data_IF_396799983085
#
_entry.id   IF_396799983085
#
_cell.length_a   1.000
_cell.length_b   1.000
_cell.length_c   1.000
_cell.angle_alpha   90.00
_cell.angle_beta   90.00
_cell.angle_gamma   90.00
#
_symmetry.space_group_name_H-M   'P 1'
#
loop_
_entity.id
_entity.type
_entity.pdbx_description
1 polymer ?
#
# COMPACT_ATOMS: atom_id res chain seq x y z
N UNK A 1 -34.45 69.42 -16.96
CA UNK A 1 -34.83 68.63 -16.06
C UNK A 1 -35.57 67.44 -16.41
N UNK A 2 -35.27 65.94 -16.85
CA UNK A 2 -33.68 65.84 -16.12
C UNK A 2 -33.73 64.08 -16.67
N UNK A 3 -32.25 63.54 -16.55
CA UNK A 3 -31.28 62.38 -16.74
C UNK A 3 -32.20 61.61 -17.54
N UNK A 4 -30.76 61.38 -18.75
CA UNK A 4 -31.04 59.90 -19.14
C UNK A 4 -29.54 58.97 -18.28
N UNK A 5 -30.33 57.77 -17.90
CA UNK A 5 -29.74 57.45 -16.95
C UNK A 5 -28.22 56.32 -17.83
N UNK A 6 -26.90 56.90 -17.82
CA UNK A 6 -26.20 56.36 -18.18
C UNK A 6 -25.69 54.84 -17.32
N UNK A 7 -26.13 53.58 -17.97
CA UNK A 7 -26.02 52.40 -17.66
C UNK A 7 -24.36 52.12 -17.35
N UNK A 8 -23.97 52.19 -16.21
CA UNK A 8 -22.12 51.86 -16.06
C UNK A 8 -21.88 50.29 -16.36
N UNK A 9 -20.99 49.63 -17.05
CA UNK A 9 -20.76 48.27 -17.14
C UNK A 9 -20.50 47.89 -15.40
N UNK A 10 -20.96 46.76 -14.92
CA UNK A 10 -20.31 46.23 -13.31
C UNK A 10 -19.00 46.25 -13.57
N UNK A 11 -17.72 46.19 -12.21
CA UNK A 11 -16.56 45.76 -12.45
C UNK A 11 -16.71 44.27 -12.45
N UNK A 12 -15.99 43.44 -13.69
CA UNK A 12 -15.55 42.24 -13.61
C UNK A 12 -15.24 41.87 -12.61
N UNK A 13 -15.34 41.17 -11.46
CA UNK A 13 -15.12 40.59 -10.42
C UNK A 13 -13.63 39.53 -11.11
N UNK A 14 -12.63 40.14 -10.87
CA UNK A 14 -11.33 38.79 -11.19
C UNK A 14 -11.50 38.12 -10.20
N UNK A 15 -12.27 37.31 -9.90
CA UNK A 15 -12.14 35.81 -9.46
C UNK A 15 -11.12 35.00 -10.74
N UNK A 16 -9.80 35.61 -10.56
CA UNK A 16 -8.75 34.36 -10.18
C UNK A 16 -8.98 33.37 -9.42
N UNK A 17 -9.80 32.54 -9.57
CA UNK A 17 -10.03 31.48 -8.63
C UNK A 17 -8.66 30.44 -8.68
N UNK A 18 -8.06 29.97 -7.35
CA UNK A 18 -7.00 29.33 -7.58
C UNK A 18 -7.00 27.79 -8.41
N UNK A 19 -6.93 27.35 -9.95
CA UNK A 19 -7.27 26.84 -11.00
C UNK A 19 -6.80 25.24 -10.54
N UNK A 20 -6.16 24.97 -9.24
CA UNK A 20 -5.76 23.79 -8.88
C UNK A 20 -5.56 23.55 -7.49
N UNK A 21 -6.20 21.84 -6.95
CA UNK A 21 -5.94 22.00 -5.94
C UNK A 21 -4.17 21.78 -4.75
N UNK A 22 -3.73 22.22 -5.72
CA UNK A 22 -2.16 22.70 -5.32
C UNK A 22 -1.89 23.95 -5.09
N UNK A 23 -2.90 24.53 -5.64
CA UNK A 23 -2.44 25.85 -4.68
C UNK A 23 -3.24 26.56 -4.05
N UNK A 24 -4.63 25.54 -3.42
CA UNK A 24 -4.96 25.74 -2.51
C UNK A 24 -4.63 25.10 -1.14
N UNK A 25 -3.68 24.33 -1.58
CA UNK A 25 -2.69 23.80 -0.50
C UNK A 25 -1.31 24.05 -0.17
N UNK A 26 -0.90 24.75 0.63
CA UNK A 26 0.39 25.17 0.84
C UNK A 26 1.22 24.28 0.77
N UNK A 27 2.23 24.38 0.12
CA UNK A 27 3.63 23.28 -0.08
C UNK A 27 4.39 22.53 1.08
N UNK A 28 3.89 22.90 1.88
CA UNK A 28 4.51 22.65 3.22
C UNK A 28 3.27 21.68 3.57
N UNK A 29 2.48 22.00 3.34
CA UNK A 29 1.12 20.92 3.59
C UNK A 29 1.14 19.39 2.22
N UNK A 30 1.83 19.88 0.97
CA UNK A 30 2.25 18.73 0.25
C UNK A 30 2.90 17.81 0.56
N UNK A 31 4.41 18.61 0.77
CA UNK A 31 5.52 17.94 1.50
C UNK A 31 5.45 17.14 2.74
N UNK A 32 4.56 17.52 3.60
CA UNK A 32 4.09 16.68 4.75
C UNK A 32 3.12 15.60 4.45
N UNK A 33 1.92 15.60 3.60
CA UNK A 33 1.17 14.75 2.55
C UNK A 33 2.22 13.49 2.28
N UNK A 34 3.40 13.95 1.50
CA UNK A 34 4.37 13.19 0.84
C UNK A 34 5.11 12.37 1.84
N UNK A 35 5.81 13.14 3.10
CA UNK A 35 6.23 12.59 4.27
C UNK A 35 5.89 11.21 4.47
N UNK A 36 4.08 11.31 5.07
CA UNK A 36 3.26 10.52 5.35
C UNK A 36 3.34 9.04 4.89
N UNK A 37 2.70 9.44 3.51
CA UNK A 37 2.38 8.70 2.59
C UNK A 37 3.73 7.32 2.06
N UNK A 38 4.97 8.08 1.93
CA UNK A 38 6.18 7.40 1.99
C UNK A 38 6.55 6.43 3.18
N UNK A 39 6.00 7.34 4.78
CA UNK A 39 6.39 6.35 5.78
C UNK A 39 4.91 5.40 5.57
N UNK A 40 3.95 5.65 5.34
CA UNK A 40 3.02 4.59 5.01
C UNK A 40 2.91 3.46 4.11
N UNK A 41 3.73 4.08 2.81
CA UNK A 41 3.98 2.92 2.43
C UNK A 41 5.50 1.81 3.04
N UNK A 42 5.99 2.56 3.76
CA UNK A 42 7.58 1.74 3.99
C UNK A 42 6.96 0.49 5.10
N UNK A 43 6.02 1.06 6.07
CA UNK A 43 5.35 0.09 7.01
C UNK A 43 4.53 -0.61 6.22
N UNK A 44 3.89 -0.65 5.33
CA UNK A 44 3.07 -1.73 4.59
C UNK A 44 4.04 -2.72 3.80
N UNK A 45 5.00 -1.71 3.22
CA UNK A 45 6.50 -3.47 2.60
C UNK A 45 6.65 -3.91 3.64
N UNK A 46 6.91 -3.52 5.04
CA UNK A 46 8.01 -4.13 6.40
C UNK A 46 6.41 -5.35 7.03
N UNK A 47 5.28 -4.67 7.01
CA UNK A 47 4.25 -5.77 7.39
C UNK A 47 4.13 -6.96 6.23
N UNK A 48 4.05 -6.45 4.92
CA UNK A 48 4.36 -7.70 3.62
C UNK A 48 5.41 -8.38 3.87
N UNK A 49 6.45 -7.95 4.31
CA UNK A 49 7.74 -8.85 4.28
C UNK A 49 7.70 -10.06 5.47
N UNK A 50 7.10 -9.54 6.56
CA UNK A 50 6.98 -9.85 7.82
C UNK A 50 6.13 -11.01 7.63
N UNK A 51 5.28 -10.82 6.97
CA UNK A 51 3.73 -11.95 6.92
C UNK A 51 4.54 -13.26 5.85
N UNK A 52 5.26 -12.39 4.82
CA UNK A 52 6.04 -13.90 3.72
C UNK A 52 7.10 -14.48 4.95
N UNK A 53 8.14 -14.10 6.47
CA UNK A 53 9.17 -14.63 6.37
C UNK A 53 8.17 -15.57 7.47
N UNK A 54 6.64 -15.02 7.96
CA UNK A 54 6.02 -16.35 9.20
C UNK A 54 5.78 -17.37 8.30
N UNK A 55 4.95 -16.72 6.94
CA UNK A 55 4.65 -18.62 6.35
C UNK A 55 5.95 -18.81 5.91
N UNK A 56 7.00 -18.48 5.31
CA UNK A 56 8.34 -19.55 5.34
C UNK A 56 8.58 -19.98 6.58
N UNK A 57 8.70 -19.11 8.08
CA UNK A 57 8.93 -20.33 9.02
C UNK A 57 7.91 -21.55 8.94
N UNK A 58 6.52 -21.13 9.38
CA UNK A 58 5.38 -21.90 9.46
C UNK A 58 5.67 -23.08 8.88
N UNK A 59 5.65 -22.67 7.44
CA UNK A 59 6.12 -24.15 6.23
C UNK A 59 7.64 -24.44 6.29
N UNK A 60 8.80 -24.38 7.00
CA UNK A 60 9.59 -25.18 7.28
C UNK A 60 9.34 -25.60 9.05
N UNK A 61 8.57 -25.32 9.68
CA UNK A 61 8.00 -26.42 10.72
C UNK A 61 7.51 -27.03 10.46
N UNK A 62 6.43 -26.83 9.86
CA UNK A 62 5.57 -27.96 9.25
C UNK A 62 6.56 -28.76 8.60
N UNK A 63 6.99 -28.92 7.68
CA UNK A 63 8.09 -29.69 7.13
C UNK A 63 8.59 -30.46 7.76
N UNK A 64 9.61 -30.10 9.07
CA UNK A 64 10.20 -30.40 9.97
C UNK A 64 9.43 -31.15 10.93
N UNK A 65 8.11 -30.91 11.14
CA UNK A 65 7.12 -31.86 11.74
C UNK A 65 7.03 -33.32 10.99
N UNK A 66 6.66 -32.97 10.18
CA UNK A 66 6.87 -33.90 8.72
C UNK A 66 7.11 -35.15 8.66
N UNK A 67 9.10 -34.27 9.01
CA UNK A 67 9.95 -34.75 8.29
C UNK A 67 10.59 -36.22 9.78
N UNK A 68 10.13 -35.76 10.97
CA UNK A 68 10.26 -36.25 12.48
C UNK A 68 9.11 -37.42 12.48
N UNK A 69 7.45 -37.31 11.80
CA UNK A 69 6.21 -37.96 12.08
C UNK A 69 6.67 -39.03 10.40
N UNK A 70 6.70 -40.29 11.76
CA UNK A 70 7.16 -41.65 11.35
C UNK A 70 5.93 -41.89 10.24
N UNK A 71 4.81 -41.48 10.69
CA UNK A 71 3.19 -42.09 10.08
C UNK A 71 3.75 -41.18 8.39
N UNK A 72 3.60 -39.68 8.34
CA UNK A 72 4.08 -39.34 7.25
C UNK A 72 4.94 -39.87 6.35
N UNK A 73 6.29 -39.68 7.07
CA UNK A 73 7.70 -40.83 6.27
C UNK A 73 6.88 -42.17 5.78
N UNK A 74 6.25 -43.00 6.35
CA UNK A 74 6.07 -43.78 6.12
C UNK A 74 5.15 -43.89 4.85
N UNK A 75 4.08 -43.50 4.75
CA UNK A 75 3.14 -43.20 3.66
C UNK A 75 3.81 -42.60 2.61
N UNK A 76 4.24 -41.68 2.70
CA UNK A 76 5.04 -40.93 1.52
C UNK A 76 6.53 -40.97 1.29
N UNK A 77 7.48 -42.24 2.23
CA UNK A 77 8.70 -42.36 1.22
C UNK A 77 8.40 -43.74 0.54
N UNK A 78 8.37 -43.65 -0.59
CA UNK A 78 8.49 -45.06 -2.02
C UNK A 78 10.04 -45.95 -1.33
N UNK A 79 10.26 -45.89 -0.12
CA UNK A 79 11.47 -47.10 0.39
C UNK A 79 10.68 -48.67 -0.15
N UNK A 80 11.41 -48.98 -1.30
CA UNK A 80 10.99 -50.36 -1.58
C UNK A 80 12.24 -51.34 -1.13
N UNK A 81 12.43 -51.87 0.07
CA UNK A 81 13.00 -52.53 0.62
C UNK A 81 13.02 -53.38 -0.55
N UNK A 82 12.50 -54.24 -1.19
CA UNK A 82 12.32 -55.29 -2.03
C UNK A 82 13.83 -55.07 -2.96
N UNK A 83 14.20 -53.53 -3.12
CA UNK A 83 14.98 -53.44 -4.20
C UNK A 83 16.59 -53.69 -3.59
N UNK A 84 16.53 -53.79 -2.42
CA UNK A 84 17.93 -53.68 -1.92
C UNK A 84 18.22 -55.05 -1.29
N UNK A 85 17.61 -55.92 -1.83
CA UNK A 85 17.80 -57.10 -1.02
C UNK A 85 18.57 -58.03 -1.41
#
# INVERSE_FOLDING_TARGET
MAKSKKHTPAPKAAQDKPTTLKDLLSSDVLEKLKAQADEAKAAEADRKEQERLQAEEARKAEQKRKDNDFEYLLNNSSMDWKKHK
#
